data_IF_171516772892
#
_entry.id   IF_171516772892
#
_cell.length_a   1.000
_cell.length_b   1.000
_cell.length_c   1.000
_cell.angle_alpha   90.00
_cell.angle_beta   90.00
_cell.angle_gamma   90.00
#
_symmetry.space_group_name_H-M   'P 1'
#
loop_
_entity.id
_entity.type
_entity.pdbx_description
1 polymer ?
#
# COMPACT_ATOMS: atom_id res chain seq x y z
N UNK A 1 -1.12 -23.77 -29.64
CA UNK A 1 -1.74 -22.37 -29.57
C UNK A 1 -1.23 -21.08 -29.29
N UNK A 2 -1.16 -20.14 -29.77
CA UNK A 2 -0.63 -19.20 -29.24
C UNK A 2 -1.21 -18.37 -27.87
N UNK A 3 -0.34 -18.10 -27.00
CA UNK A 3 -0.56 -16.89 -26.04
C UNK A 3 -0.84 -15.59 -26.27
N UNK A 4 -1.82 -14.81 -25.84
CA UNK A 4 -2.24 -13.55 -26.30
C UNK A 4 -1.11 -12.68 -25.68
N UNK A 5 -0.51 -11.42 -26.50
CA UNK A 5 0.41 -10.31 -26.17
C UNK A 5 0.35 -9.89 -24.42
N UNK A 6 -1.27 -9.71 -24.17
CA UNK A 6 -2.01 -9.81 -22.60
C UNK A 6 -0.88 -10.69 -21.80
N UNK A 7 -1.34 -11.97 -21.87
CA UNK A 7 -0.84 -13.30 -21.46
C UNK A 7 0.52 -13.76 -21.12
N UNK A 8 1.11 -13.09 -22.02
CA UNK A 8 2.84 -13.02 -22.18
C UNK A 8 3.37 -11.49 -21.30
N UNK A 9 2.61 -10.49 -21.06
CA UNK A 9 2.95 -9.33 -20.46
C UNK A 9 2.89 -9.82 -18.68
N UNK A 10 1.75 -10.16 -18.52
CA UNK A 10 1.55 -11.14 -17.30
C UNK A 10 1.95 -11.93 -16.64
N UNK A 11 2.93 -12.89 -17.60
CA UNK A 11 4.07 -13.69 -17.46
C UNK A 11 5.22 -12.96 -16.83
N UNK A 12 5.50 -11.83 -17.93
CA UNK A 12 6.54 -11.27 -17.35
C UNK A 12 6.54 -10.31 -16.47
N UNK A 13 5.18 -9.74 -16.26
CA UNK A 13 5.13 -9.21 -14.53
C UNK A 13 5.23 -9.91 -13.23
N UNK A 14 4.61 -11.03 -13.64
CA UNK A 14 4.64 -12.51 -12.23
C UNK A 14 5.91 -12.88 -12.01
N UNK A 15 7.03 -12.74 -13.07
CA UNK A 15 8.45 -13.08 -12.98
C UNK A 15 9.32 -12.05 -12.11
N UNK A 16 9.02 -10.69 -12.79
CA UNK A 16 9.48 -9.70 -12.02
C UNK A 16 9.16 -9.52 -10.95
N UNK A 17 7.88 -9.90 -10.21
CA UNK A 17 7.27 -10.08 -8.72
C UNK A 17 7.73 -11.29 -7.99
N UNK A 18 8.10 -12.10 -8.26
CA UNK A 18 8.75 -13.43 -8.09
C UNK A 18 9.83 -13.36 -7.79
N UNK A 19 10.78 -12.33 -8.67
CA UNK A 19 12.18 -12.78 -9.14
C UNK A 19 12.79 -10.86 -7.95
N UNK A 20 11.65 -10.29 -7.22
CA UNK A 20 11.68 -9.25 -6.49
C UNK A 20 11.40 -9.93 -5.05
N UNK A 21 10.51 -10.80 -4.61
CA UNK A 21 10.16 -11.99 -3.56
C UNK A 21 11.43 -12.52 -2.86
N UNK A 22 12.04 -13.19 -4.20
CA UNK A 22 12.92 -13.86 -3.46
C UNK A 22 14.50 -12.81 -3.42
N UNK A 23 14.83 -12.14 -3.73
CA UNK A 23 15.23 -10.97 -3.21
C UNK A 23 15.23 -10.46 -2.08
N UNK A 24 13.90 -9.86 -1.47
CA UNK A 24 13.37 -9.48 -0.38
C UNK A 24 13.62 -10.61 0.70
N UNK A 25 13.06 -11.33 0.46
CA UNK A 25 13.04 -12.33 1.36
C UNK A 25 14.48 -12.83 2.09
N UNK A 26 15.20 -13.29 0.72
CA UNK A 26 17.02 -13.52 1.19
C UNK A 26 17.43 -12.13 2.25
N UNK A 27 17.08 -10.95 1.93
CA UNK A 27 17.47 -10.04 2.39
C UNK A 27 17.23 -9.58 3.71
N UNK A 28 15.55 -9.87 4.08
CA UNK A 28 15.12 -10.19 5.12
C UNK A 28 15.73 -11.30 6.30
N UNK A 29 16.41 -12.25 5.49
CA UNK A 29 16.94 -13.63 6.27
C UNK A 29 18.26 -12.71 6.36
N UNK A 30 18.84 -12.34 5.58
CA UNK A 30 20.12 -11.49 5.85
C UNK A 30 20.33 -11.07 7.30
N UNK A 31 19.86 -9.70 7.40
CA UNK A 31 19.24 -8.54 8.47
C UNK A 31 18.87 -9.15 9.48
N UNK A 32 18.63 -10.90 9.87
CA UNK A 32 18.58 -10.83 11.23
C UNK A 32 19.45 -11.60 11.56
N UNK A 33 19.62 -11.17 12.55
CA UNK A 33 20.76 -11.49 13.98
C UNK A 33 21.25 -12.71 14.50
N UNK A 34 20.14 -13.19 14.85
CA UNK A 34 19.99 -14.78 15.20
C UNK A 34 19.01 -15.33 14.53
N UNK A 35 18.60 -16.46 14.61
CA UNK A 35 17.95 -17.38 13.89
C UNK A 35 16.57 -17.41 14.73
N UNK A 36 15.93 -16.41 15.52
CA UNK A 36 15.03 -16.18 16.57
C UNK A 36 14.19 -16.99 16.13
N UNK A 37 13.59 -17.95 16.46
CA UNK A 37 12.26 -18.50 15.98
C UNK A 37 11.91 -19.24 14.67
N UNK A 38 13.00 -19.59 13.83
CA UNK A 38 12.84 -20.34 12.52
C UNK A 38 12.68 -19.39 11.70
N UNK A 39 12.53 -18.13 11.49
CA UNK A 39 12.13 -17.24 10.27
C UNK A 39 13.14 -17.41 9.12
N UNK A 40 14.48 -17.36 9.40
CA UNK A 40 15.46 -18.00 8.26
C UNK A 40 15.04 -19.02 7.62
N UNK A 41 14.59 -20.04 8.27
CA UNK A 41 13.84 -21.20 7.55
C UNK A 41 12.56 -20.83 6.35
N UNK A 42 11.72 -19.97 7.24
CA UNK A 42 10.22 -19.46 6.85
C UNK A 42 11.07 -18.25 5.28
N UNK A 43 11.45 -17.84 5.67
CA UNK A 43 11.99 -16.83 4.56
C UNK A 43 12.97 -17.48 3.45
N UNK A 44 13.38 -18.49 3.65
CA UNK A 44 14.36 -19.92 2.96
C UNK A 44 12.68 -20.54 2.02
N UNK A 45 11.87 -20.52 2.50
CA UNK A 45 11.36 -21.43 2.12
C UNK A 45 10.28 -20.56 1.05
N UNK A 46 10.00 -19.37 1.23
CA UNK A 46 9.21 -18.24 0.30
C UNK A 46 9.58 -17.89 -0.54
N UNK A 47 11.08 -17.84 -0.43
CA UNK A 47 12.12 -17.77 -1.37
C UNK A 47 12.28 -18.87 -2.73
N UNK A 48 12.02 -19.32 -1.89
CA UNK A 48 12.21 -21.05 -2.61
C UNK A 48 10.98 -21.03 -3.98
N UNK A 49 9.94 -21.26 -2.93
CA UNK A 49 8.79 -21.58 -3.84
C UNK A 49 8.80 -19.92 -5.00
N UNK A 50 9.13 -19.20 -4.42
CA UNK A 50 8.66 -17.47 -5.38
C UNK A 50 9.98 -18.15 -6.85
N UNK A 51 11.08 -19.09 -6.42
CA UNK A 51 12.28 -19.23 -7.84
C UNK A 51 11.39 -19.92 -8.54
N UNK A 52 10.43 -21.40 -7.71
CA UNK A 52 10.04 -22.53 -8.50
C UNK A 52 8.72 -21.78 -9.57
N UNK A 53 8.23 -20.57 -9.29
CA UNK A 53 7.08 -19.58 -10.01
C UNK A 53 7.39 -18.97 -11.03
N UNK A 54 9.03 -18.22 -10.58
CA UNK A 54 9.65 -18.08 -11.68
C UNK A 54 9.65 -19.02 -12.91
N UNK A 55 10.32 -20.22 -12.64
CA UNK A 55 10.73 -21.26 -13.45
C UNK A 55 9.38 -21.32 -14.12
N UNK A 56 8.42 -22.04 -13.49
CA UNK A 56 7.11 -22.43 -14.17
C UNK A 56 6.63 -21.50 -15.24
N UNK A 57 6.86 -19.88 -14.83
CA UNK A 57 6.21 -19.21 -15.75
C UNK A 57 7.37 -18.91 -17.25
N UNK A 58 8.46 -18.76 -16.74
CA UNK A 58 9.52 -19.36 -17.77
C UNK A 58 9.12 -20.11 -18.61
N UNK A 59 9.30 -21.22 -18.27
CA UNK A 59 8.97 -22.88 -19.20
C UNK A 59 7.61 -22.33 -19.70
N UNK A 60 6.92 -21.98 -19.02
CA UNK A 60 5.16 -21.45 -20.48
C UNK A 60 5.44 -20.54 -21.51
N UNK A 61 6.42 -19.33 -20.51
CA UNK A 61 6.63 -18.42 -21.55
C UNK A 61 7.53 -18.97 -23.01
N UNK A 62 8.24 -19.82 -22.42
CA UNK A 62 9.20 -20.62 -23.88
C UNK A 62 8.40 -21.75 -24.79
N UNK A 63 7.67 -22.20 -24.13
CA UNK A 63 6.64 -23.11 -24.84
C UNK A 63 5.96 -22.42 -25.66
N UNK A 64 5.64 -20.95 -25.55
CA UNK A 64 4.99 -20.94 -26.67
C UNK A 64 4.93 -19.78 -27.59
N UNK A 65 6.85 -19.95 -27.64
CA UNK A 65 7.69 -19.35 -28.38
C UNK A 65 7.82 -17.85 -28.13
N UNK A 66 7.68 -17.40 -27.28
CA UNK A 66 8.37 -16.00 -26.67
C UNK A 66 9.82 -16.49 -25.86
N UNK A 67 10.72 -15.88 -26.49
CA UNK A 67 12.35 -15.21 -25.42
C UNK A 67 11.07 -14.51 -24.41
N UNK A 68 11.47 -15.73 -23.06
CA UNK A 68 11.42 -15.11 -22.30
C UNK A 68 12.44 -13.57 -21.55
N UNK A 69 11.69 -12.42 -21.60
CA UNK A 69 12.27 -11.19 -21.84
C UNK A 69 13.04 -11.24 -20.23
N UNK A 70 14.55 -11.75 -20.48
CA UNK A 70 15.56 -10.93 -19.76
C UNK A 70 15.42 -9.43 -19.15
N UNK A 71 14.72 -8.70 -19.78
CA UNK A 71 14.56 -7.36 -19.87
C UNK A 71 13.35 -7.11 -20.47
N UNK A 72 12.45 -5.84 -19.82
CA UNK A 72 11.56 -5.34 -19.87
C UNK A 72 10.36 -5.68 -21.65
N UNK A 73 9.30 -6.43 -20.61
CA UNK A 73 8.46 -5.95 -21.55
C UNK A 73 7.59 -4.76 -20.56
N UNK A 74 6.97 -3.87 -21.39
CA UNK A 74 6.37 -2.94 -20.72
C UNK A 74 4.66 -2.86 -21.03
N UNK A 75 4.14 -3.53 -20.20
CA UNK A 75 2.42 -2.94 -20.28
C UNK A 75 1.99 -3.57 -18.96
N UNK A 76 1.66 -2.82 -18.19
CA UNK A 76 0.81 -2.96 -16.93
C UNK A 76 1.96 -2.05 -15.67
N UNK A 77 0.73 -1.36 -14.83
CA UNK A 77 1.94 -0.67 -13.68
C UNK A 77 1.83 -1.42 -12.70
N UNK A 78 3.44 -2.54 -12.69
CA UNK A 78 4.26 -3.27 -11.85
C UNK A 78 5.14 -2.22 -10.47
N UNK A 79 4.08 -2.33 -9.33
CA UNK A 79 4.07 -1.82 -8.25
C UNK A 79 5.32 -2.84 -7.46
N UNK A 80 6.44 -2.40 -7.38
CA UNK A 80 7.46 -3.32 -6.78
C UNK A 80 7.87 -3.06 -5.25
N UNK A 81 6.96 -3.63 -4.31
CA UNK A 81 7.55 -3.34 -3.08
C UNK A 81 8.64 -3.71 -2.35
N UNK A 82 9.04 -4.76 -2.81
CA UNK A 82 10.67 -5.67 -2.43
C UNK A 82 11.82 -4.77 -2.96
N UNK A 83 11.80 -3.69 -3.36
CA UNK A 83 12.92 -2.89 -4.12
C UNK A 83 13.28 -2.07 -2.52
N UNK A 84 12.24 -1.26 -1.43
CA UNK A 84 12.83 -0.78 -0.40
C UNK A 84 13.28 -1.67 0.44
N UNK A 85 13.19 -2.99 0.06
CA UNK A 85 14.02 -3.77 1.60
C UNK A 85 15.47 -3.48 1.27
N UNK A 86 15.73 -3.02 0.21
CA UNK A 86 17.37 -2.73 -0.42
C UNK A 86 17.92 -1.47 0.40
N UNK A 87 17.46 -0.60 0.76
CA UNK A 87 17.72 0.66 1.16
C UNK A 87 17.65 1.10 2.89
N UNK A 88 16.84 0.26 3.52
CA UNK A 88 16.97 0.86 5.03
C UNK A 88 16.35 -0.36 5.92
N UNK A 89 17.45 -0.87 6.54
CA UNK A 89 17.04 -1.53 8.23
C UNK A 89 18.34 -1.80 8.61
N UNK A 90 18.46 -1.30 10.29
CA UNK A 90 19.22 -1.55 11.06
C UNK A 90 19.32 -2.51 11.52
N UNK A 91 20.11 -3.59 11.65
CA UNK A 91 19.27 -4.90 11.91
C UNK A 91 19.27 -5.14 13.60
N UNK A 92 18.30 -4.83 13.74
CA UNK A 92 18.11 -5.21 15.43
C UNK A 92 16.20 -5.33 15.15
N UNK A 93 15.50 -4.71 14.70
CA UNK A 93 14.41 -4.85 14.78
C UNK A 93 13.59 -5.84 13.89
N UNK A 94 13.10 -6.62 14.60
CA UNK A 94 12.18 -7.80 13.51
C UNK A 94 11.24 -7.55 13.47
N UNK A 95 10.05 -7.12 14.31
CA UNK A 95 8.73 -5.93 13.80
C UNK A 95 9.41 -5.24 12.29
N UNK A 96 10.01 -4.43 12.52
CA UNK A 96 10.28 -3.83 10.88
C UNK A 96 10.31 -4.66 10.18
N UNK A 97 11.22 -5.63 10.19
CA UNK A 97 11.31 -6.49 9.01
C UNK A 97 10.35 -7.39 8.73
N UNK A 98 9.65 -7.92 9.81
CA UNK A 98 8.09 -8.66 9.46
C UNK A 98 7.08 -7.65 8.33
N UNK A 99 6.97 -6.73 8.96
CA UNK A 99 6.15 -5.42 8.36
C UNK A 99 6.42 -5.01 7.20
N UNK A 100 7.88 -5.28 6.84
CA UNK A 100 8.02 -4.87 4.97
C UNK A 100 7.85 -6.15 4.78
N UNK A 101 8.55 -7.01 5.02
CA UNK A 101 7.58 -8.49 4.93
C UNK A 101 6.69 -8.83 4.09
N UNK A 102 5.34 -8.52 5.12
CA UNK A 102 3.62 -8.34 5.23
C UNK A 102 3.51 -7.29 3.75
N UNK A 103 3.84 -6.27 3.83
CA UNK A 103 3.65 -5.11 2.75
C UNK A 103 4.10 -5.85 1.25
N UNK A 104 5.58 -6.36 1.40
CA UNK A 104 5.97 -7.09 0.11
C UNK A 104 5.05 -8.30 -0.30
N UNK A 105 4.67 -9.30 0.50
CA UNK A 105 3.58 -9.90 0.34
C UNK A 105 2.31 -9.94 -0.05
N UNK A 106 1.50 -8.74 0.46
CA UNK A 106 0.63 -8.15 -0.16
C UNK A 106 0.60 -7.48 -1.25
N UNK A 107 1.78 -6.47 -1.87
CA UNK A 107 1.88 -6.37 -3.22
C UNK A 107 1.78 -7.28 -4.20
N UNK A 108 2.23 -8.66 -3.91
CA UNK A 108 2.24 -10.01 -4.99
C UNK A 108 0.67 -10.66 -4.80
N UNK A 109 -0.01 -10.38 -3.67
CA UNK A 109 -1.33 -10.74 -3.69
C UNK A 109 -2.11 -10.00 -4.61
N UNK A 110 -2.23 -9.14 -4.34
CA UNK A 110 -2.88 -7.45 -5.36
C UNK A 110 -2.44 -7.93 -6.70
N UNK A 111 -1.00 -8.14 -6.93
CA UNK A 111 -0.81 -8.41 -8.78
C UNK A 111 -1.04 -9.62 -8.94
N UNK A 112 -0.92 -11.13 -8.27
CA UNK A 112 -1.58 -12.08 -8.46
C UNK A 112 -3.24 -12.10 -9.11
N UNK A 113 -3.83 -11.64 -8.00
CA UNK A 113 -5.62 -11.73 -8.30
C UNK A 113 -5.57 -10.59 -9.60
N UNK A 114 -5.08 -8.98 -9.79
CA UNK A 114 -5.24 -8.24 -11.30
C UNK A 114 -4.64 -9.50 -12.01
N UNK A 115 -3.54 -10.13 -12.06
CA UNK A 115 -3.34 -11.19 -13.61
C UNK A 115 -4.21 -12.27 -13.29
N UNK A 116 -5.35 -12.46 -12.66
CA UNK A 116 -6.10 -13.54 -12.79
C UNK A 116 -7.56 -13.10 -13.31
N UNK A 117 -7.89 -11.38 -14.03
CA UNK A 117 -9.08 -10.88 -14.57
C UNK A 117 -8.92 -11.35 -15.87
N UNK A 118 -10.23 -12.05 -16.27
CA UNK A 118 -10.52 -12.32 -17.67
C UNK A 118 -10.20 -11.64 -18.69
N UNK A 119 -10.09 -10.09 -18.45
CA UNK A 119 -9.65 -9.17 -19.60
C UNK A 119 -7.76 -9.57 -20.10
N UNK A 120 -7.24 -10.07 -19.19
CA UNK A 120 -5.78 -11.14 -19.66
C UNK A 120 -5.36 -11.77 -20.40
N UNK A 121 -6.77 -12.26 -20.89
CA UNK A 121 -6.99 -13.43 -22.07
C UNK A 121 -5.68 -14.71 -21.49
N UNK A 122 -5.96 -15.01 -20.40
CA UNK A 122 -5.38 -16.13 -20.05
C UNK A 122 -5.52 -17.59 -20.49
N UNK A 123 -4.99 -18.27 -21.67
CA UNK A 123 -5.55 -19.52 -21.48
C UNK A 123 -5.71 -20.22 -20.11
N UNK A 124 -6.77 -21.53 -20.19
CA UNK A 124 -7.21 -22.02 -18.95
C UNK A 124 -6.23 -22.79 -18.29
N UNK A 125 -5.34 -23.31 -18.77
CA UNK A 125 -4.01 -23.85 -18.48
C UNK A 125 -3.02 -22.71 -17.43
N UNK A 126 -2.98 -21.66 -18.00
CA UNK A 126 -2.20 -20.63 -17.43
C UNK A 126 -3.08 -20.12 -16.46
N UNK A 127 -4.04 -19.96 -16.63
CA UNK A 127 -5.18 -19.56 -15.43
C UNK A 127 -5.51 -20.52 -14.16
N UNK A 128 -4.81 -21.92 -14.37
CA UNK A 128 -5.02 -22.48 -13.41
C UNK A 128 -3.49 -22.33 -12.57
N UNK A 129 -2.12 -22.73 -13.35
CA UNK A 129 -1.08 -22.30 -12.48
C UNK A 129 -1.44 -21.41 -11.81
N UNK A 130 -1.71 -19.88 -12.43
CA UNK A 130 -1.46 -18.51 -11.65
C UNK A 130 -2.36 -18.96 -10.09
N UNK A 131 -3.81 -19.44 -10.21
CA UNK A 131 -4.39 -19.78 -8.96
C UNK A 131 -3.58 -20.49 -8.33
N UNK A 132 -2.84 -21.51 -8.23
CA UNK A 132 -1.80 -22.29 -7.37
C UNK A 132 -0.81 -21.69 -6.71
N UNK A 133 -0.15 -20.63 -7.95
CA UNK A 133 0.70 -19.99 -7.17
C UNK A 133 -0.21 -18.70 -6.29
N UNK A 134 -1.02 -17.99 -6.72
CA UNK A 134 -1.61 -17.42 -6.09
C UNK A 134 -2.33 -17.78 -4.28
N UNK A 135 -2.30 -19.15 -4.52
CA UNK A 135 -2.86 -19.96 -3.04
C UNK A 135 -1.58 -19.71 -2.49
N UNK A 136 -0.39 -20.32 -2.77
CA UNK A 136 1.08 -20.35 -2.13
C UNK A 136 1.68 -19.11 -1.61
N UNK A 137 1.20 -17.65 -2.76
CA UNK A 137 1.28 -16.78 -2.32
C UNK A 137 0.47 -16.27 -1.19
N UNK A 138 -0.71 -16.48 -0.86
CA UNK A 138 -1.77 -16.05 0.40
C UNK A 138 -1.30 -17.08 1.31
N UNK A 139 -1.05 -18.20 1.46
CA UNK A 139 -0.16 -19.08 2.64
C UNK A 139 0.84 -18.44 2.70
N UNK A 140 1.60 -17.93 2.11
CA UNK A 140 2.85 -17.55 2.59
C UNK A 140 2.99 -15.94 3.40
N UNK A 141 1.88 -15.09 3.09
CA UNK A 141 1.37 -14.00 3.59
C UNK A 141 0.72 -14.67 4.42
N UNK A 142 0.13 -15.46 5.00
CA UNK A 142 -0.77 -16.01 6.48
C UNK A 142 0.25 -16.15 7.01
N UNK A 143 1.02 -16.64 6.58
CA UNK A 143 2.52 -17.42 7.41
C UNK A 143 3.06 -16.09 8.03
N UNK A 144 3.66 -15.08 7.39
CA UNK A 144 4.74 -13.88 7.37
C UNK A 144 3.42 -13.11 9.03
N UNK A 145 2.04 -12.55 8.56
CA UNK A 145 0.87 -11.79 9.18
C UNK A 145 1.14 -12.77 10.63
N UNK A 146 1.14 -14.17 10.68
CA UNK A 146 1.16 -15.26 12.07
C UNK A 146 2.60 -14.83 12.86
N UNK A 147 3.56 -14.43 12.14
CA UNK A 147 4.71 -14.36 12.74
C UNK A 147 5.18 -13.16 13.23
N UNK A 148 4.50 -12.00 12.62
CA UNK A 148 4.06 -10.93 13.07
C UNK A 148 3.16 -10.76 14.26
N UNK A 149 2.18 -11.20 13.76
CA UNK A 149 0.63 -11.36 15.40
C UNK A 149 1.65 -11.75 16.39
N UNK A 150 2.54 -12.89 16.27
CA UNK A 150 3.23 -13.82 17.31
C UNK A 150 3.75 -13.40 18.26
N UNK A 151 4.38 -12.30 17.08
CA UNK A 151 5.50 -11.34 17.89
C UNK A 151 5.28 -9.91 18.41
N UNK A 152 4.17 -9.59 17.61
CA UNK A 152 3.39 -8.35 18.65
C UNK A 152 2.59 -8.66 19.92
N UNK A 153 2.38 -10.00 19.77
CA UNK A 153 1.76 -10.25 21.12
C UNK A 153 2.70 -10.90 22.29
N UNK A 154 3.92 -11.22 21.50
CA UNK A 154 5.00 -11.81 22.64
C UNK A 154 5.74 -10.20 23.14
N UNK A 155 5.64 -9.34 22.27
CA UNK A 155 6.30 -7.84 22.90
C UNK A 155 5.25 -7.23 23.84
N UNK A 156 3.82 -7.42 23.84
CA UNK A 156 2.89 -7.19 24.49
C UNK A 156 2.27 -8.13 26.08
N UNK A 157 2.99 -9.23 25.52
CA UNK A 157 2.61 -10.36 26.70
C UNK A 157 4.16 -9.79 27.79
N UNK A 158 5.10 -9.16 27.62
CA UNK A 158 5.55 -8.44 28.44
C UNK A 158 4.73 -7.55 29.56
N UNK A 159 3.83 -6.78 29.03
CA UNK A 159 2.62 -5.71 29.59
C UNK A 159 1.53 -6.92 30.05
N UNK A 160 0.75 -7.94 29.71
CA UNK A 160 -0.32 -8.41 30.05
C UNK A 160 -0.63 -9.28 30.96
N UNK A 161 0.43 -9.65 32.20
CA UNK A 161 -0.21 -10.12 33.58
C UNK A 161 -1.36 -9.81 33.70
N UNK A 162 -1.81 -8.99 33.00
CA UNK A 162 -3.31 -8.29 33.44
C UNK A 162 -4.29 -9.05 32.63
N UNK A 163 -5.71 -9.48 32.00
CA UNK A 163 -6.50 -9.69 31.83
C UNK A 163 -7.11 -10.61 30.87
N UNK A 164 -6.67 -12.09 30.75
CA UNK A 164 -7.08 -12.98 30.48
C UNK A 164 -8.60 -13.23 30.45
N UNK A 165 -9.74 -13.29 29.96
CA UNK A 165 -11.02 -14.00 29.69
C UNK A 165 -11.82 -13.67 28.21
N UNK A 166 -11.47 -12.99 27.29
CA UNK A 166 -12.56 -12.75 26.40
C UNK A 166 -12.35 -13.68 24.88
N UNK A 167 -11.75 -14.43 24.13
CA UNK A 167 -10.85 -14.45 23.46
C UNK A 167 -11.99 -15.42 22.61
N UNK A 168 -12.63 -16.02 23.38
CA UNK A 168 -13.50 -17.62 22.74
C UNK A 168 -14.43 -17.41 21.77
N UNK A 169 -14.92 -16.19 21.36
CA UNK A 169 -15.82 -15.72 20.37
C UNK A 169 -15.43 -15.22 19.57
N UNK A 170 -14.69 -15.27 18.96
CA UNK A 170 -14.00 -14.05 17.62
C UNK A 170 -13.41 -15.29 17.03
N UNK A 171 -13.22 -16.71 16.94
CA UNK A 171 -13.21 -17.56 15.53
C UNK A 171 -13.84 -18.28 14.72
N UNK A 172 -15.57 -18.15 15.89
CA UNK A 172 -16.52 -18.92 14.69
C UNK A 172 -17.44 -17.67 13.88
N UNK A 173 -16.87 -16.40 14.01
CA UNK A 173 -17.52 -15.20 12.95
C UNK A 173 -17.22 -15.02 11.96
N UNK A 174 -15.67 -14.99 11.72
CA UNK A 174 -15.02 -15.27 10.36
C UNK A 174 -15.50 -16.14 9.36
N UNK A 175 -15.80 -17.28 9.93
CA UNK A 175 -16.25 -18.22 8.85
C UNK A 175 -17.64 -18.24 8.57
N UNK A 176 -18.43 -17.59 9.18
CA UNK A 176 -19.67 -17.15 8.50
C UNK A 176 -20.33 -15.27 7.82
N UNK A 177 -18.75 -14.74 7.77
CA UNK A 177 -18.60 -13.56 7.13
C UNK A 177 -18.13 -13.84 5.49
N UNK A 178 -17.29 -15.14 5.50
CA UNK A 178 -17.01 -15.34 3.77
C UNK A 178 -18.15 -15.61 2.80
N UNK A 179 -19.27 -15.86 3.10
CA UNK A 179 -20.37 -16.69 2.75
C UNK A 179 -20.81 -15.23 1.99
N UNK A 180 -21.55 -14.45 2.29
CA UNK A 180 -22.02 -13.30 2.73
C UNK A 180 -21.93 -12.46 1.27
N UNK A 181 -20.29 -11.98 0.76
CA UNK A 181 -20.22 -10.70 -0.09
C UNK A 181 -19.86 -11.52 -1.25
N UNK A 182 -20.60 -11.64 -1.89
CA UNK A 182 -20.23 -12.27 -3.40
C UNK A 182 -21.67 -11.15 -4.22
N UNK A 183 -20.84 -10.11 -4.91
CA UNK A 183 -21.64 -8.92 -5.75
C UNK A 183 -21.68 -7.81 -5.43
N UNK A 184 -20.94 -6.80 -5.02
CA UNK A 184 -21.36 -5.34 -5.45
C UNK A 184 -20.16 -4.99 -6.61
N UNK A 185 -20.70 -3.42 -6.80
CA UNK A 185 -20.01 -3.03 -8.02
C UNK A 185 -18.75 -2.36 -8.44
N UNK A 186 -18.27 -2.54 -9.97
CA UNK A 186 -16.89 -2.30 -10.42
C UNK A 186 -17.27 -0.58 -10.82
N UNK A 187 -16.38 0.10 -10.10
CA UNK A 187 -15.90 1.96 -10.11
C UNK A 187 -15.44 2.29 -11.59
N UNK A 188 -16.45 1.61 -12.63
CA UNK A 188 -15.58 2.03 -13.97
C UNK A 188 -16.67 3.34 -14.36
N UNK A 189 -16.26 4.57 -14.76
CA UNK A 189 -17.17 6.02 -14.93
C UNK A 189 -16.34 6.48 -14.42
N UNK A 190 -15.08 7.28 -14.36
CA UNK A 190 -14.36 8.41 -13.80
C UNK A 190 -13.12 9.30 -15.43
N UNK A 191 -12.88 8.13 -15.88
CA UNK A 191 -11.69 8.73 -16.83
C UNK A 191 -12.60 7.91 -18.47
N UNK A 192 -12.73 9.45 -19.01
CA UNK A 192 -12.83 9.26 -20.20
C UNK A 192 -11.44 9.11 -21.04
N UNK A 193 -11.91 8.18 -22.21
CA UNK A 193 -10.97 7.85 -22.84
C UNK A 193 -9.73 8.91 -23.58
N UNK A 194 -8.47 9.22 -23.58
CA UNK A 194 -8.01 9.76 -23.92
C UNK A 194 -7.09 9.17 -25.38
N UNK A 195 -7.13 9.44 -26.54
CA UNK A 195 -6.50 8.62 -27.60
C UNK A 195 -5.06 8.98 -27.49
N UNK A 196 -4.55 8.05 -26.57
CA UNK A 196 -3.31 8.09 -26.68
C UNK A 196 -1.70 7.66 -27.85
N UNK A 197 -1.57 8.29 -29.35
CA UNK A 197 -0.60 8.18 -30.06
C UNK A 197 -0.04 9.38 -28.80
N UNK A 198 2.05 9.03 -29.51
CA UNK A 198 2.81 9.79 -29.40
C UNK A 198 3.04 10.14 -26.94
N UNK A 199 4.20 10.03 -26.55
CA UNK A 199 5.52 9.81 -27.12
C UNK A 199 6.60 8.95 -25.72
N UNK A 200 7.13 8.29 -25.93
CA UNK A 200 7.86 7.39 -25.21
C UNK A 200 9.10 8.53 -26.25
N UNK A 201 9.78 9.02 -25.14
CA UNK A 201 11.14 8.97 -25.15
C UNK A 201 11.80 7.99 -24.52
N UNK A 202 12.60 7.20 -25.25
CA UNK A 202 13.65 6.22 -24.86
C UNK A 202 14.45 6.67 -24.21
N UNK A 203 14.56 5.92 -22.87
CA UNK A 203 15.81 5.81 -21.63
C UNK A 203 17.16 5.77 -22.25
N UNK A 204 17.82 6.55 -21.79
CA UNK A 204 19.34 6.64 -22.28
C UNK A 204 20.04 5.39 -22.03
N UNK A 205 20.48 4.68 -23.13
CA UNK A 205 21.09 3.13 -23.29
C UNK A 205 23.06 3.51 -22.79
N UNK A 206 23.62 5.20 -22.93
CA UNK A 206 24.57 5.24 -22.37
C UNK A 206 24.85 6.55 -21.47
N UNK A 207 25.93 6.16 -21.42
CA UNK A 207 26.90 7.68 -20.07
C UNK A 207 26.59 8.68 -21.16
N UNK A 208 26.20 9.00 -22.38
CA UNK A 208 26.55 10.34 -23.12
C UNK A 208 24.70 10.55 -23.23
N UNK A 209 23.94 10.06 -23.47
CA UNK A 209 22.56 10.05 -23.27
C UNK A 209 22.68 10.12 -22.04
N UNK A 210 22.77 9.54 -21.06
CA UNK A 210 22.55 10.48 -19.52
C UNK A 210 23.03 11.44 -19.07
N UNK A 211 24.08 11.68 -19.70
CA UNK A 211 24.63 13.51 -19.83
C UNK A 211 23.55 14.49 -19.86
N UNK A 212 23.52 14.36 -21.56
CA UNK A 212 22.19 14.71 -22.01
C UNK A 212 21.01 14.92 -21.32
N UNK A 213 20.49 13.55 -20.93
CA UNK A 213 19.39 13.55 -20.06
C UNK A 213 19.08 14.37 -18.81
N UNK A 214 20.30 14.32 -18.25
CA UNK A 214 20.50 15.11 -16.54
C UNK A 214 20.69 16.32 -17.54
N UNK A 215 20.70 17.14 -18.39
CA UNK A 215 20.97 18.61 -18.98
C UNK A 215 19.47 18.87 -19.38
N UNK A 216 18.50 17.95 -19.86
CA UNK A 216 17.59 17.98 -20.39
C UNK A 216 16.32 18.51 -18.88
N UNK A 217 16.68 17.45 -18.20
CA UNK A 217 16.31 17.55 -16.86
C UNK A 217 16.18 19.28 -15.84
N UNK A 218 17.79 19.20 -15.74
CA UNK A 218 18.03 20.55 -15.24
C UNK A 218 17.83 21.94 -16.37
N UNK A 219 16.93 21.79 -17.84
CA UNK A 219 16.83 22.69 -18.32
C UNK A 219 14.75 22.36 -18.05
N UNK A 220 14.64 21.99 -17.63
CA UNK A 220 12.50 21.65 -17.43
C UNK A 220 12.58 21.84 -16.12
N UNK A 221 13.11 21.71 -14.99
CA UNK A 221 13.01 21.63 -13.51
C UNK A 221 12.49 22.97 -12.68
N UNK A 222 12.25 24.31 -13.98
CA UNK A 222 12.06 25.68 -13.15
C UNK A 222 10.82 26.44 -14.14
N UNK A 223 10.58 25.47 -15.41
CA UNK A 223 9.36 26.50 -16.18
C UNK A 223 8.21 26.24 -16.84
N UNK A 224 7.45 24.52 -16.22
CA UNK A 224 6.28 24.60 -16.64
C UNK A 224 4.31 24.67 -15.90
N UNK A 225 3.74 25.28 -16.57
CA UNK A 225 2.44 25.40 -15.56
C UNK A 225 2.42 24.32 -14.81
N UNK A 226 2.84 23.02 -15.31
CA UNK A 226 2.62 21.88 -14.49
C UNK A 226 2.91 21.41 -13.62
N UNK A 227 4.74 21.99 -13.38
CA UNK A 227 5.48 21.91 -12.25
C UNK A 227 4.85 22.46 -10.86
N UNK A 228 4.42 23.84 -11.95
CA UNK A 228 4.05 25.36 -11.14
C UNK A 228 3.22 24.54 -9.86
N UNK A 229 1.89 23.64 -10.96
CA UNK A 229 1.12 23.51 -10.20
C UNK A 229 1.47 21.96 -9.11
N UNK A 230 2.08 21.16 -9.56
CA UNK A 230 2.49 20.01 -9.17
C UNK A 230 3.37 20.58 -7.56
N UNK A 231 3.93 21.59 -7.42
CA UNK A 231 4.73 22.13 -5.94
C UNK A 231 3.71 22.85 -5.54
N UNK A 232 3.06 23.12 -5.60
CA UNK A 232 1.69 23.75 -5.05
C UNK A 232 1.16 22.39 -4.13
N UNK A 233 0.43 21.58 -4.96
CA UNK A 233 -0.30 20.35 -4.65
C UNK A 233 0.59 19.72 -3.28
N UNK A 234 1.83 19.94 -3.50
CA UNK A 234 3.01 19.34 -2.75
C UNK A 234 2.40 20.17 -0.94
N UNK A 235 2.78 21.75 -1.26
CA UNK A 235 2.43 22.40 -0.21
C UNK A 235 1.25 22.00 0.39
N UNK A 236 0.58 22.19 -0.57
CA UNK A 236 -1.32 22.04 0.36
C UNK A 236 -1.16 20.17 1.09
N UNK A 237 -0.42 19.27 0.71
CA UNK A 237 -0.31 18.14 1.13
C UNK A 237 0.34 18.31 2.16
N UNK A 238 1.47 18.72 2.37
CA UNK A 238 2.38 18.53 3.39
C UNK A 238 1.36 19.77 4.62
N UNK A 239 0.82 20.62 4.21
CA UNK A 239 0.12 21.15 5.44
C UNK A 239 -1.33 20.18 5.81
N UNK A 240 -1.95 19.51 5.02
CA UNK A 240 -3.07 18.33 5.59
C UNK A 240 -2.18 17.46 6.07
N UNK A 241 -1.55 16.68 6.30
CA UNK A 241 -0.62 15.74 7.07
C UNK A 241 -0.37 16.52 8.24
N UNK A 242 0.15 17.90 8.21
CA UNK A 242 0.59 18.55 9.31
C UNK A 242 -0.40 18.95 10.31
N UNK A 243 -1.46 18.97 9.77
CA UNK A 243 -3.19 19.35 10.72
C UNK A 243 -3.45 18.32 11.03
N UNK A 244 -3.50 17.20 10.18
CA UNK A 244 -4.04 15.74 10.93
C UNK A 244 -2.87 15.25 11.84
N UNK A 245 -1.33 15.23 11.63
CA UNK A 245 -0.53 15.11 12.98
C UNK A 245 -1.14 15.67 14.86
N UNK A 246 -2.03 17.23 13.86
CA UNK A 246 -2.31 18.05 15.16
C UNK A 246 -3.71 17.10 15.90
N UNK A 247 -4.51 16.79 14.74
CA UNK A 247 -5.83 16.70 15.35
C UNK A 247 -6.01 15.25 15.84
N UNK A 248 -5.42 14.00 14.88
CA UNK A 248 -5.64 12.91 15.36
C UNK A 248 -5.69 12.35 16.95
N UNK A 249 -4.43 13.19 18.14
CA UNK A 249 -4.91 12.90 19.13
C UNK A 249 -5.67 13.20 19.49
N UNK A 250 -6.66 14.13 19.28
CA UNK A 250 -8.24 15.05 20.06
C UNK A 250 -9.25 13.71 19.70
N UNK A 251 -8.70 13.47 18.26
CA UNK A 251 -9.69 11.96 17.57
C UNK A 251 -9.84 11.17 18.65
N UNK A 252 -8.55 10.51 18.93
CA UNK A 252 -7.91 9.02 19.21
C UNK A 252 -8.89 9.78 20.94
N UNK A 253 -8.51 10.86 21.94
CA UNK A 253 -8.95 10.78 22.78
C UNK A 253 -10.37 10.68 22.75
N UNK A 254 -11.17 11.37 22.25
CA UNK A 254 -12.39 11.28 21.84
C UNK A 254 -13.20 10.13 21.44
N UNK A 255 -12.72 9.27 20.94
CA UNK A 255 -12.97 8.04 20.62
C UNK A 255 -13.55 7.32 22.00
N UNK A 256 -14.59 6.31 21.84
CA UNK A 256 -15.11 5.62 22.64
C UNK A 256 -14.23 4.10 23.02
N UNK A 257 -14.48 3.70 22.07
CA UNK A 257 -14.09 1.83 21.72
C UNK A 257 -12.29 1.76 21.36
N UNK A 258 -11.98 1.08 22.67
CA UNK A 258 -10.48 0.90 22.21
C UNK A 258 -10.03 0.54 20.95
N UNK A 259 -10.96 0.13 20.21
CA UNK A 259 -10.18 -0.19 18.38
C UNK A 259 -9.94 1.13 17.86
N UNK A 260 -11.03 2.04 17.87
CA UNK A 260 -10.92 2.96 17.40
C UNK A 260 -10.06 4.05 17.85
N UNK A 261 -9.56 3.95 18.83
CA UNK A 261 -8.34 4.59 19.82
C UNK A 261 -7.35 4.65 18.74
N UNK A 262 -7.10 3.36 19.13
CA UNK A 262 -5.70 2.24 18.44
C UNK A 262 -5.73 2.86 17.30
N UNK A 263 -6.50 2.87 16.07
CA UNK A 263 -6.70 3.04 14.62
C UNK A 263 -6.07 4.48 14.21
N UNK A 264 -6.68 5.64 15.28
CA UNK A 264 -6.28 6.69 15.38
C UNK A 264 -4.68 7.16 15.67
N UNK A 265 -4.47 6.19 16.62
CA UNK A 265 -3.03 6.31 17.54
C UNK A 265 -1.79 5.69 15.98
N UNK A 266 -2.06 4.57 15.79
CA UNK A 266 -1.64 4.01 14.53
C UNK A 266 -1.58 4.77 13.54
N UNK A 267 -2.64 5.55 13.11
CA UNK A 267 -2.23 6.59 11.70
C UNK A 267 -1.94 7.48 12.22
N UNK A 268 -1.61 8.45 12.97
CA UNK A 268 -1.08 9.23 13.78
C UNK A 268 1.11 9.19 13.53
N UNK A 269 1.08 7.65 13.49
CA UNK A 269 2.33 7.66 13.51
C UNK A 269 2.65 7.27 12.32
N UNK A 270 1.42 6.93 11.15
CA UNK A 270 1.88 6.73 9.44
C UNK A 270 1.84 8.04 8.88
N UNK A 271 1.20 9.00 9.82
CA UNK A 271 0.89 10.71 9.07
C UNK A 271 2.14 11.35 9.38
N UNK A 272 2.86 11.20 10.83
CA UNK A 272 4.94 11.56 11.01
C UNK A 272 5.36 11.27 9.81
N UNK A 273 5.34 9.76 9.48
CA UNK A 273 6.09 9.52 8.30
C UNK A 273 5.85 9.87 7.29
N UNK A 274 4.30 10.29 6.61
CA UNK A 274 4.15 11.05 5.58
C UNK A 274 4.76 12.23 5.55
N UNK A 275 4.26 13.06 6.40
CA UNK A 275 5.10 14.32 6.58
C UNK A 275 6.41 14.14 6.35
N UNK A 276 7.65 13.27 6.91
CA UNK A 276 8.99 13.29 6.58
C UNK A 276 8.90 12.78 4.99
N UNK A 277 8.24 12.17 4.03
CA UNK A 277 8.57 11.68 2.61
C UNK A 277 8.18 13.05 1.97
N UNK A 278 7.03 14.28 2.13
CA UNK A 278 6.89 14.54 1.89
C UNK A 278 7.88 15.41 2.01
N UNK A 279 8.52 16.36 3.16
CA UNK A 279 9.71 16.98 3.50
C UNK A 279 10.78 16.44 2.61
N UNK A 280 11.34 15.04 2.39
CA UNK A 280 12.15 14.51 1.50
C UNK A 280 11.90 14.83 0.11
N UNK A 281 10.35 14.67 -0.49
CA UNK A 281 10.40 15.42 -1.88
C UNK A 281 10.45 16.43 -2.24
N UNK A 282 10.40 17.58 -1.58
CA UNK A 282 11.01 19.14 -1.22
C UNK A 282 12.58 18.82 -1.15
N UNK A 283 12.73 18.39 -0.69
CA UNK A 283 14.43 18.08 -0.88
C UNK A 283 14.90 17.79 -2.04
N UNK A 284 14.35 16.66 -2.63
CA UNK A 284 14.56 16.06 -3.73
C UNK A 284 14.38 16.75 -5.18
N UNK A 285 13.43 17.53 -5.30
CA UNK A 285 13.40 19.03 -6.14
C UNK A 285 14.41 20.38 -5.65
N UNK A 286 15.52 19.78 -4.85
CA UNK A 286 15.97 21.52 -4.11
C UNK A 286 15.08 22.25 -3.62
N UNK A 287 14.13 22.09 -3.24
CA UNK A 287 13.25 23.15 -2.42
C UNK A 287 13.16 23.16 -0.96
N UNK A 288 13.05 23.97 -0.20
CA UNK A 288 12.89 24.00 1.22
C UNK A 288 11.45 23.41 1.26
N UNK A 289 11.23 22.57 2.11
CA UNK A 289 9.88 22.45 2.83
C UNK A 289 8.82 24.00 3.09
N UNK A 290 7.91 23.88 2.57
CA UNK A 290 6.85 24.96 2.69
C UNK A 290 5.50 24.24 2.61
N UNK A 291 4.23 25.19 3.12
CA UNK A 291 3.41 24.81 3.65
C UNK A 291 1.99 25.66 2.96
N UNK A 292 0.85 25.56 2.22
CA UNK A 292 0.07 25.88 1.86
C UNK A 292 -1.31 25.31 2.85
N UNK A 293 -1.80 26.53 3.49
CA UNK A 293 -3.47 25.87 4.06
C UNK A 293 -3.95 25.46 2.77
N UNK A 294 -4.82 24.02 3.16
CA UNK A 294 -5.95 23.50 2.37
C UNK A 294 -6.68 24.20 3.30
N UNK A 295 -8.01 24.68 2.43
CA UNK A 295 -9.00 24.55 2.55
C UNK A 295 -10.14 23.80 2.88
N UNK A 296 -9.79 22.22 2.28
CA UNK A 296 -10.22 21.01 2.13
C UNK A 296 -9.88 20.47 3.17
N UNK A 297 -9.01 20.29 3.42
CA UNK A 297 -8.69 19.13 4.65
C UNK A 297 -9.02 20.05 6.21
N UNK A 298 -8.62 21.20 5.82
CA UNK A 298 -9.37 22.32 7.18
C UNK A 298 -10.80 22.17 7.35
N UNK A 299 -11.70 21.95 6.30
CA UNK A 299 -12.58 21.74 6.46
C UNK A 299 -13.44 20.59 6.84
N UNK A 300 -12.17 19.43 6.76
CA UNK A 300 -12.66 18.12 7.16
C UNK A 300 -12.35 18.22 8.61
N UNK A 301 -11.45 18.80 9.02
CA UNK A 301 -11.17 18.47 10.10
C UNK A 301 -11.71 19.44 11.25
N UNK A 302 -12.73 20.96 10.33
CA UNK A 302 -13.44 20.96 11.64
C UNK A 302 -14.85 20.80 11.88
N UNK A 303 -14.99 19.27 10.74
CA UNK A 303 -16.35 18.41 10.61
C UNK A 303 -15.76 17.19 11.74
N UNK A 304 -14.48 17.20 12.06
CA UNK A 304 -14.27 16.22 13.28
C UNK A 304 -14.32 16.63 14.77
N UNK A 305 -14.24 18.16 14.70
CA UNK A 305 -14.04 19.06 16.05
C UNK A 305 -15.94 19.07 16.04
N UNK A 306 -16.86 19.35 15.21
CA UNK A 306 -17.97 19.60 15.55
C UNK A 306 -18.68 18.24 15.80
N UNK A 307 -18.41 16.79 15.54
CA UNK A 307 -18.47 15.66 16.11
C UNK A 307 -18.12 15.58 17.89
N UNK A 308 -16.83 16.06 17.88
CA UNK A 308 -16.33 15.85 19.20
C UNK A 308 -17.65 16.77 20.27
N UNK A 309 -18.03 17.67 19.47
CA UNK A 309 -18.29 18.63 20.31
C UNK A 309 -19.61 18.67 20.56
N UNK A 310 -20.39 18.23 19.30
CA UNK A 310 -22.11 18.27 19.18
C UNK A 310 -22.73 16.65 19.76
N UNK A 311 -21.78 15.30 19.79
CA UNK A 311 -22.39 13.99 20.33
C UNK A 311 -21.82 13.93 21.83
N UNK A 312 -22.13 13.03 22.83
CA UNK A 312 -22.32 13.05 23.85
C UNK A 312 -20.98 12.31 23.90
N UNK A 313 -20.39 12.34 25.30
CA UNK A 313 -18.98 11.60 25.31
C UNK A 313 -19.03 10.26 25.69
N UNK A 314 -18.32 8.67 25.28
CA UNK A 314 -18.54 7.59 25.01
C UNK A 314 -19.83 7.12 24.92
N UNK A 315 -20.03 7.64 23.55
CA UNK A 315 -21.42 7.64 23.05
C UNK A 315 -20.63 6.45 21.60
N UNK A 316 -21.80 5.48 21.23
CA UNK A 316 -21.26 4.63 20.29
C UNK A 316 -21.39 5.66 18.73
N UNK A 317 -22.63 6.76 18.93
CA UNK A 317 -22.92 7.58 17.87
C UNK A 317 -21.91 8.63 17.76
N UNK A 318 -20.76 8.89 18.55
CA UNK A 318 -19.96 9.57 18.28
C UNK A 318 -18.65 8.85 17.97
N UNK A 319 -18.38 7.93 18.12
CA UNK A 319 -17.33 6.71 17.51
C UNK A 319 -18.09 6.63 16.13
N UNK A 320 -19.17 6.80 15.38
CA UNK A 320 -19.72 6.22 14.62
C UNK A 320 -19.36 8.29 13.35
N UNK A 321 -19.98 8.92 14.19
CA UNK A 321 -19.34 9.98 13.95
C UNK A 321 -17.62 10.55 13.37
N UNK A 322 -16.57 10.46 14.26
CA UNK A 322 -15.91 10.00 14.28
C UNK A 322 -14.92 9.23 13.05
N UNK A 323 -15.47 7.63 12.61
CA UNK A 323 -14.92 7.14 11.97
C UNK A 323 -15.61 7.89 10.76
N UNK A 324 -16.85 8.39 10.43
CA UNK A 324 -17.10 9.32 9.09
C UNK A 324 -16.56 10.53 8.76
N UNK A 325 -15.70 11.25 9.62
CA UNK A 325 -14.79 12.53 9.72
C UNK A 325 -13.42 11.57 9.00
N UNK A 326 -13.02 10.54 9.29
CA UNK A 326 -11.84 10.24 9.60
C UNK A 326 -11.85 9.19 7.90
N UNK A 327 -12.73 8.99 7.51
CA UNK A 327 -13.02 8.31 5.86
C UNK A 327 -13.15 9.45 4.96
N UNK A 328 -13.57 10.58 5.29
CA UNK A 328 -13.16 11.74 5.03
C UNK A 328 -11.97 12.03 4.46
N UNK A 329 -11.22 12.22 5.38
CA UNK A 329 -9.84 12.43 5.39
C UNK A 329 -9.23 11.72 4.63
N UNK A 330 -9.30 10.25 4.68
CA UNK A 330 -8.58 9.25 3.60
C UNK A 330 -9.03 9.46 2.71
N UNK A 331 -9.90 9.76 2.31
CA UNK A 331 -10.79 9.68 0.72
C UNK A 331 -10.11 10.72 0.20
N UNK A 332 -10.13 12.02 0.54
CA UNK A 332 -9.13 13.10 -0.08
C UNK A 332 -7.70 12.90 0.13
N UNK A 333 -7.39 12.54 0.67
CA UNK A 333 -5.59 12.40 0.53
C UNK A 333 -4.98 10.84 -0.04
N UNK A 334 -6.00 9.74 -0.19
CA UNK A 334 -6.55 9.37 -1.96
C UNK A 334 -6.80 9.76 -2.98
N UNK A 335 -7.31 10.58 -2.87
CA UNK A 335 -7.78 11.12 -4.51
C UNK A 335 -6.31 12.05 -4.39
N UNK A 336 -5.87 12.82 -3.68
CA UNK A 336 -4.56 13.72 -3.86
C UNK A 336 -3.36 13.22 -4.31
N UNK A 337 -2.70 12.17 -3.15
CA UNK A 337 -1.80 11.22 -3.67
C UNK A 337 -1.49 10.56 -4.46
N UNK A 338 -3.17 9.74 -5.51
CA UNK A 338 -3.39 9.52 -6.50
C UNK A 338 -2.94 10.45 -7.83
N UNK A 339 -3.71 12.17 -7.41
CA UNK A 339 -3.34 13.16 -8.39
C UNK A 339 -1.84 13.34 -9.00
N UNK A 340 -1.42 13.21 -7.45
CA UNK A 340 0.66 13.23 -7.22
C UNK A 340 1.44 12.51 -8.03
N UNK A 341 0.68 11.28 -8.10
CA UNK A 341 1.53 10.23 -8.34
C UNK A 341 1.18 10.34 -10.14
N UNK A 342 0.22 10.64 -10.52
CA UNK A 342 -0.29 10.79 -12.18
C UNK A 342 0.68 11.94 -12.45
N UNK A 343 0.75 13.59 -11.83
CA UNK A 343 1.24 14.22 -12.26
C UNK A 343 3.28 14.41 -12.29
N UNK A 344 3.66 13.40 -11.01
CA UNK A 344 4.94 12.91 -10.82
C UNK A 344 5.55 12.03 -11.77
N UNK A 345 5.03 11.36 -12.75
CA UNK A 345 4.90 10.44 -13.48
C UNK A 345 5.18 10.84 -15.12
N UNK A 346 4.23 11.87 -14.84
CA UNK A 346 3.80 12.88 -16.24
C UNK A 346 4.97 14.04 -16.48
N UNK A 347 5.58 14.59 -15.27
CA UNK A 347 6.86 15.27 -15.07
C UNK A 347 8.22 14.44 -15.03
N UNK A 348 8.25 12.98 -15.71
CA UNK A 348 9.28 12.38 -15.21
C UNK A 348 10.02 12.02 -13.73
N UNK A 349 9.53 12.31 -13.05
CA UNK A 349 9.58 12.50 -11.55
C UNK A 349 9.34 10.85 -11.04
N UNK A 350 10.02 9.90 -11.38
CA UNK A 350 9.81 8.32 -11.10
C UNK A 350 10.24 7.94 -9.71
N UNK A 351 11.40 8.48 -8.87
CA UNK A 351 11.36 8.30 -7.73
C UNK A 351 10.75 9.27 -6.64
N UNK A 352 10.15 10.38 -7.13
CA UNK A 352 9.07 11.00 -6.07
C UNK A 352 7.85 10.39 -6.38
N UNK A 353 7.14 9.92 -7.52
CA UNK A 353 6.41 8.59 -7.75
C UNK A 353 6.13 7.47 -7.02
N UNK A 354 7.49 6.91 -6.47
CA UNK A 354 7.49 5.53 -5.94
C UNK A 354 7.27 5.82 -4.53
N UNK A 355 7.61 7.03 -3.96
CA UNK A 355 7.53 7.50 -2.65
C UNK A 355 6.14 8.01 -2.17
N UNK A 356 5.42 8.82 -2.94
CA UNK A 356 3.89 8.96 -2.84
C UNK A 356 3.01 7.78 -3.02
N UNK A 357 3.50 6.63 -4.01
CA UNK A 357 3.00 5.76 -3.90
C UNK A 357 2.96 4.95 -2.18
N UNK A 358 3.97 4.63 -1.50
CA UNK A 358 3.71 4.59 -0.21
C UNK A 358 2.84 5.43 0.72
N UNK A 359 2.70 6.30 0.60
CA UNK A 359 1.67 6.64 1.65
C UNK A 359 -0.04 6.89 0.87
N UNK A 360 -0.11 6.84 -0.47
CA UNK A 360 -1.33 5.95 -0.50
C UNK A 360 -2.10 4.75 -0.35
N UNK A 361 -0.80 4.04 -0.20
CA UNK A 361 -1.14 2.30 -0.28
C UNK A 361 -1.50 2.53 1.80
N UNK A 362 -0.91 3.35 2.42
CA UNK A 362 -0.68 2.98 3.82
C UNK A 362 -2.65 3.64 4.34
N UNK A 363 -2.85 5.00 3.15
CA UNK A 363 -3.85 5.60 3.32
C UNK A 363 -5.53 4.64 2.80
N UNK A 364 -4.90 4.48 2.24
CA UNK A 364 -6.27 2.80 2.04
C UNK A 364 -6.25 1.81 2.73
N UNK A 365 -5.74 1.57 3.36
CA UNK A 365 -5.32 0.43 4.55
C UNK A 365 -6.01 1.20 5.68
N UNK A 366 -5.84 2.60 6.40
CA UNK A 366 -6.64 3.13 7.47
C UNK A 366 -8.18 3.27 7.09
N UNK A 367 -8.47 3.91 5.55
CA UNK A 367 -9.66 3.41 5.49
C UNK A 367 -10.30 2.18 5.58
N UNK A 368 -9.91 1.73 4.87
CA UNK A 368 -10.20 -0.22 5.00
C UNK A 368 -10.76 -0.69 6.56
N UNK A 369 -9.38 -0.43 7.16
CA UNK A 369 -9.86 -0.57 8.95
C UNK A 369 -10.85 0.15 9.36
N UNK A 370 -10.87 1.44 8.90
CA UNK A 370 -11.91 2.31 9.55
C UNK A 370 -13.07 1.72 9.35
N UNK A 371 -13.46 1.09 7.86
CA UNK A 371 -15.35 0.73 7.42
C UNK A 371 -14.89 -0.54 7.93
N UNK A 372 -13.84 -1.26 8.49
CA UNK A 372 -14.40 -2.69 9.37
C UNK A 372 -14.59 -2.19 10.81
N UNK A 373 -14.15 -1.40 11.34
CA UNK A 373 -14.59 -0.90 12.84
C UNK A 373 -15.65 -0.51 12.72
N UNK A 374 -16.31 0.23 12.01
CA UNK A 374 -17.82 0.38 11.55
C UNK A 374 -18.69 -0.30 11.23
N UNK A 375 -18.57 -1.20 10.39
CA UNK A 375 -19.01 -2.41 9.99
C UNK A 375 -19.43 -3.54 11.43
N UNK A 376 -18.31 -3.98 12.13
CA UNK A 376 -18.42 -5.21 12.75
C UNK A 376 -18.75 -4.69 14.34
N UNK A 377 -18.44 -2.97 14.90
CA UNK A 377 -18.92 -2.98 16.14
C UNK A 377 -19.29 -2.20 16.36
N UNK A 378 -19.02 -0.57 15.74
CA UNK A 378 -19.78 0.31 16.30
C UNK A 378 -20.95 0.94 15.89
N UNK A 379 -21.51 0.73 14.37
CA UNK A 379 -22.56 1.04 13.25
C UNK A 379 -23.44 0.08 14.63
N UNK A 380 -23.92 -1.07 15.04
CA UNK A 380 -24.19 -2.18 15.54
C UNK A 380 -24.78 -1.24 17.33
N UNK A 381 -23.68 -0.88 17.90
CA UNK A 381 -23.74 -0.57 18.90
C UNK A 381 -24.61 1.16 18.96
N UNK A 382 -24.30 1.59 18.06
CA UNK A 382 -24.37 3.22 17.84
C UNK A 382 -26.46 2.63 17.41
N UNK A 383 -26.67 1.52 16.94
CA UNK A 383 -28.15 1.31 16.39
C UNK A 383 -28.97 1.21 17.82
N UNK A 384 -28.33 0.57 18.58
CA UNK A 384 -29.42 -0.02 19.82
C UNK A 384 -29.00 1.29 21.11
N UNK A 385 -28.33 1.89 20.96
CA UNK A 385 -27.79 3.29 21.46
C UNK A 385 -28.89 4.29 22.09
N UNK A 386 -29.78 4.14 23.08
CA UNK A 386 -30.67 5.32 23.18
C UNK A 386 -30.68 6.88 23.48
N UNK A 387 -30.91 7.40 22.63
CA UNK A 387 -31.42 9.06 22.44
C UNK A 387 -31.67 9.24 23.94
#
# INVERSE_FOLDING_TARGET
MEISEKAFDVINDLIKINNDRVTGFQKAGTDLKDDDNGLIAVFNKLAGESQQYVTELTDIAQQYGGEAAVGTSTTGDLHRAWIDIKGTFTGNDLLAILNECERGEDAAKAAYRDSLDPENELSPELAQVLQIQQQGINEGHDLIKSLHDQRDDADNATYETAETTATGSRELFYQELQEQFTEQPSYEGAAGESDTQTAHAPEPENIEQEEEWQELQATSTGNSKLMEFFVNELKDLLWAERELVDTLPDMAEAATSQELKTAFINHLDETKTHVSRLEHIFGMLGLEPETTKCDAMSGIVDEGDEIISHTEEGTAQRDVGLIFAGQKAEHYEIASYGGMISLAKTLRYYDIAEILVQTIDEEKSADALLTEIAENHVNYEASTERA
#
